data_IF_629952233423
#
_entry.id   IF_629952233423
#
_cell.length_a   1.000
_cell.length_b   1.000
_cell.length_c   1.000
_cell.angle_alpha   90.00
_cell.angle_beta   90.00
_cell.angle_gamma   90.00
#
_symmetry.space_group_name_H-M   'P 1'
#
loop_
_entity.id
_entity.type
_entity.pdbx_description
1 polymer ?
#
# COMPACT_ATOMS: atom_id res chain seq x y z
N UNK A 1 -9.98 18.93 -18.34
CA UNK A 1 -10.57 20.54 -18.75
C UNK A 1 -10.05 21.39 -17.47
N UNK A 2 -9.08 21.74 -17.45
CA UNK A 2 -8.65 22.89 -16.53
C UNK A 2 -9.38 23.64 -16.19
N UNK A 3 -10.69 23.55 -14.92
CA UNK A 3 -11.47 24.28 -14.11
C UNK A 3 -10.76 25.40 -13.53
N UNK A 4 -11.51 27.08 -13.53
CA UNK A 4 -10.78 27.99 -12.98
C UNK A 4 -11.75 28.45 -11.64
N UNK A 5 -11.04 28.62 -10.32
CA UNK A 5 -11.67 29.77 -9.68
C UNK A 5 -12.73 30.71 -9.95
N UNK A 6 -13.99 30.19 -9.42
CA UNK A 6 -15.19 30.90 -9.73
C UNK A 6 -16.23 30.83 -11.24
N UNK A 7 -15.68 29.69 -11.86
CA UNK A 7 -16.13 29.20 -12.93
C UNK A 7 -17.72 28.44 -12.31
N UNK A 8 -18.24 28.04 -13.50
CA UNK A 8 -20.31 27.61 -13.26
C UNK A 8 -19.95 26.38 -14.17
N UNK A 9 -20.31 24.99 -13.88
CA UNK A 9 -20.75 24.22 -14.50
C UNK A 9 -21.67 24.33 -15.33
N UNK A 10 -21.86 24.13 -16.90
CA UNK A 10 -22.99 23.44 -17.44
C UNK A 10 -24.12 22.86 -16.76
N UNK A 11 -25.45 22.71 -17.07
CA UNK A 11 -26.48 22.30 -16.49
C UNK A 11 -26.42 21.09 -16.21
N UNK A 12 -26.02 20.31 -15.31
CA UNK A 12 -25.63 18.56 -15.02
C UNK A 12 -27.45 18.22 -14.71
N UNK A 13 -27.90 17.53 -15.72
CA UNK A 13 -29.21 16.66 -15.51
C UNK A 13 -28.98 15.70 -14.51
N UNK A 14 -29.45 15.33 -13.37
CA UNK A 14 -30.01 14.60 -12.43
C UNK A 14 -31.10 13.84 -12.40
N UNK A 15 -31.47 12.43 -11.94
CA UNK A 15 -32.74 11.73 -11.70
C UNK A 15 -33.76 12.74 -11.25
N UNK A 16 -33.15 13.84 -10.49
CA UNK A 16 -34.20 14.52 -9.36
C UNK A 16 -34.15 16.19 -9.77
N UNK A 17 -33.47 16.36 -11.17
CA UNK A 17 -33.87 17.87 -11.83
C UNK A 17 -32.59 18.36 -12.41
N UNK A 18 -32.30 19.91 -12.36
CA UNK A 18 -31.32 19.82 -12.77
C UNK A 18 -30.34 21.13 -11.74
N UNK A 19 -28.81 20.80 -11.79
CA UNK A 19 -27.76 21.15 -11.26
C UNK A 19 -26.89 22.08 -11.73
N UNK A 20 -26.52 23.27 -11.15
CA UNK A 20 -25.73 24.32 -12.02
C UNK A 20 -24.39 24.50 -10.47
N UNK A 21 -23.21 23.90 -10.78
CA UNK A 21 -22.21 23.99 -9.44
C UNK A 21 -21.38 25.60 -9.71
N UNK A 22 -21.08 26.41 -8.77
CA UNK A 22 -20.55 27.31 -8.77
C UNK A 22 -18.84 26.68 -8.26
N UNK A 23 -17.76 26.92 -9.16
CA UNK A 23 -16.39 26.29 -8.35
C UNK A 23 -16.19 27.57 -7.48
N UNK A 24 -15.99 27.26 -6.11
CA UNK A 24 -15.61 28.13 -5.07
C UNK A 24 -14.14 28.62 -5.37
N UNK A 25 -13.31 27.50 -5.27
CA UNK A 25 -11.64 27.76 -5.55
C UNK A 25 -11.48 26.15 -5.61
N UNK A 26 -10.94 26.46 -6.77
CA UNK A 26 -9.41 25.33 -7.39
C UNK A 26 -8.29 25.50 -6.51
N UNK A 27 -7.95 24.67 -5.67
CA UNK A 27 -7.40 24.30 -4.76
C UNK A 27 -6.14 23.30 -5.99
N UNK A 28 -4.90 23.40 -6.01
CA UNK A 28 -3.96 22.56 -6.47
C UNK A 28 -3.10 22.21 -4.84
N UNK A 29 -4.06 21.84 -4.36
CA UNK A 29 -3.32 21.25 -2.70
C UNK A 29 -3.73 19.58 -2.87
N UNK A 30 -2.41 18.52 -2.91
CA UNK A 30 -1.58 18.08 -2.24
C UNK A 30 -0.63 17.16 -3.05
N UNK A 31 0.58 17.68 -3.26
CA UNK A 31 1.26 16.72 -3.86
C UNK A 31 1.84 15.89 -2.49
N UNK A 32 1.41 14.89 -2.86
CA UNK A 32 1.83 13.40 -1.76
C UNK A 32 3.12 12.85 -2.63
N UNK A 33 4.31 13.86 -1.99
CA UNK A 33 5.54 13.38 -2.31
C UNK A 33 5.85 12.08 -1.25
N UNK A 34 5.44 10.64 -2.06
CA UNK A 34 5.19 9.39 -1.27
C UNK A 34 6.78 8.75 -2.11
N UNK A 35 7.55 8.25 -0.72
CA UNK A 35 8.87 7.51 -1.05
C UNK A 35 8.71 5.83 -1.46
N UNK A 36 9.37 5.67 -2.71
CA UNK A 36 9.23 3.93 -3.12
C UNK A 36 10.25 3.78 -2.94
N UNK A 37 10.72 2.55 -3.12
CA UNK A 37 12.01 2.00 -2.57
C UNK A 37 11.97 0.59 -3.53
N UNK A 38 12.68 0.30 -4.56
CA UNK A 38 13.25 -1.23 -5.01
C UNK A 38 14.10 -1.65 -4.43
N UNK A 39 13.33 -2.85 -4.14
CA UNK A 39 14.45 -3.76 -3.15
C UNK A 39 14.12 -5.20 -3.64
N UNK A 40 15.05 -5.99 -3.11
CA UNK A 40 15.50 -7.33 -3.17
C UNK A 40 15.03 -7.89 -2.00
N UNK A 41 14.64 -9.02 -1.41
CA UNK A 41 15.24 -9.88 -0.21
C UNK A 41 15.64 -11.37 -0.60
N UNK A 42 15.82 -11.94 0.44
CA UNK A 42 16.12 -13.56 0.90
C UNK A 42 15.20 -13.66 2.32
N UNK A 43 14.33 -14.63 2.22
CA UNK A 43 13.33 -14.62 3.57
C UNK A 43 14.21 -16.27 3.93
N UNK A 44 14.61 -16.61 4.98
CA UNK A 44 14.32 -18.05 5.34
C UNK A 44 13.81 -17.97 6.69
N UNK A 45 12.47 -19.03 6.63
CA UNK A 45 12.05 -19.49 7.92
C UNK A 45 12.56 -20.30 9.05
N UNK A 46 12.28 -19.66 10.47
CA UNK A 46 12.81 -20.53 11.58
C UNK A 46 12.28 -21.66 11.07
N UNK A 47 12.54 -22.97 11.43
CA UNK A 47 12.07 -24.44 11.76
C UNK A 47 12.78 -25.32 12.67
N UNK A 48 12.36 -26.14 13.75
CA UNK A 48 13.19 -27.33 14.57
C UNK A 48 14.00 -27.45 14.58
N UNK A 49 15.08 -27.79 12.99
CA UNK A 49 16.42 -28.30 13.00
C UNK A 49 17.40 -27.18 12.46
N UNK A 50 16.75 -26.18 12.70
CA UNK A 50 18.23 -24.57 12.50
C UNK A 50 17.66 -23.71 13.20
N UNK A 51 18.89 -23.49 14.40
CA UNK A 51 18.68 -22.15 15.58
C UNK A 51 18.54 -21.15 14.48
N UNK A 52 17.89 -20.06 15.01
CA UNK A 52 17.80 -18.98 15.05
C UNK A 52 19.15 -18.37 14.80
N UNK A 53 20.20 -18.56 15.54
CA UNK A 53 21.54 -18.37 14.84
C UNK A 53 22.46 -18.52 13.78
N UNK A 54 22.14 -20.33 13.30
CA UNK A 54 22.36 -21.02 11.98
C UNK A 54 22.12 -20.22 11.13
N UNK A 55 20.76 -19.67 11.31
CA UNK A 55 20.03 -19.02 9.61
C UNK A 55 20.61 -17.86 10.05
N UNK A 56 21.06 -17.22 11.03
CA UNK A 56 21.90 -15.61 11.17
C UNK A 56 22.66 -15.73 10.44
N UNK A 57 24.02 -17.16 11.01
CA UNK A 57 25.22 -17.20 10.23
C UNK A 57 24.83 -17.37 8.59
N UNK A 58 24.20 -18.35 8.37
CA UNK A 58 23.87 -18.36 7.07
C UNK A 58 23.82 -17.46 6.39
N UNK A 59 22.72 -16.13 6.95
CA UNK A 59 22.67 -15.38 6.07
C UNK A 59 23.93 -14.08 5.91
N UNK A 60 24.48 -14.43 7.04
CA UNK A 60 26.04 -13.67 7.25
C UNK A 60 26.78 -13.81 5.74
N UNK A 61 26.88 -15.49 5.83
CA UNK A 61 27.63 -15.82 4.78
C UNK A 61 27.24 -15.18 3.62
N UNK A 62 25.87 -15.43 3.14
CA UNK A 62 25.23 -15.22 1.83
C UNK A 62 25.47 -13.55 1.66
N UNK A 63 25.35 -12.77 2.41
CA UNK A 63 25.97 -11.05 2.38
C UNK A 63 26.76 -11.51 1.71
N UNK A 64 27.93 -12.02 2.62
CA UNK A 64 29.27 -11.83 2.20
C UNK A 64 30.02 -12.15 0.85
N UNK A 65 28.95 -13.55 0.56
CA UNK A 65 29.45 -13.82 -1.32
C UNK A 65 29.20 -12.91 -1.95
N UNK A 66 27.71 -12.63 -2.15
CA UNK A 66 27.08 -11.83 -2.60
C UNK A 66 27.97 -10.34 -3.19
N UNK A 67 28.35 -10.60 -4.31
CA UNK A 67 29.29 -9.02 -4.95
C UNK A 67 28.31 -8.10 -5.48
N UNK A 68 27.45 -8.39 -6.36
CA UNK A 68 26.63 -7.81 -7.74
C UNK A 68 24.92 -8.43 -7.59
N UNK A 69 24.00 -7.67 -7.72
CA UNK A 69 22.88 -7.57 -8.47
C UNK A 69 22.35 -9.13 -8.96
N UNK A 70 23.31 -9.94 -9.71
CA UNK A 70 22.86 -10.82 -10.59
C UNK A 70 23.36 -12.38 -9.35
N UNK A 71 24.19 -12.22 -8.67
CA UNK A 71 24.48 -12.98 -7.73
C UNK A 71 23.64 -13.40 -6.12
N UNK A 72 23.04 -12.07 -6.00
CA UNK A 72 21.91 -11.88 -5.24
C UNK A 72 20.73 -12.56 -5.85
N UNK A 73 20.17 -12.30 -7.51
CA UNK A 73 19.12 -12.87 -7.66
C UNK A 73 19.07 -14.17 -7.44
N UNK A 74 20.76 -15.03 -8.14
CA UNK A 74 20.80 -16.63 -7.96
C UNK A 74 20.79 -17.32 -6.65
N UNK A 75 21.05 -16.75 -5.59
CA UNK A 75 21.15 -16.96 -3.81
C UNK A 75 19.47 -16.65 -3.91
N UNK A 76 18.49 -15.53 -3.92
CA UNK A 76 17.52 -15.68 -3.73
C UNK A 76 16.65 -16.50 -4.34
N UNK A 77 16.71 -16.70 -5.85
CA UNK A 77 16.20 -18.03 -6.27
C UNK A 77 16.42 -19.91 -5.58
N UNK A 78 17.31 -20.01 -5.33
CA UNK A 78 17.99 -21.24 -4.99
C UNK A 78 17.69 -21.39 -3.09
N UNK A 79 17.59 -20.39 -2.80
CA UNK A 79 17.80 -20.48 -0.99
C UNK A 79 16.28 -19.38 -0.55
N UNK A 80 16.05 -18.65 -1.12
CA UNK A 80 14.57 -17.65 -0.45
C UNK A 80 13.14 -18.49 -0.71
N UNK A 81 12.85 -18.77 0.68
CA UNK A 81 11.54 -19.01 1.31
C UNK A 81 10.33 -18.75 1.01
N UNK A 82 10.28 -17.25 0.43
CA UNK A 82 9.17 -16.57 0.04
C UNK A 82 9.50 -16.57 -1.56
N UNK A 83 8.36 -18.29 -2.21
CA UNK A 83 8.64 -18.58 -3.57
C UNK A 83 7.76 -17.41 -4.22
N UNK A 84 7.40 -16.52 -4.07
CA UNK A 84 6.71 -15.01 -4.71
C UNK A 84 8.14 -14.63 -5.46
N UNK A 85 8.71 -13.86 -4.83
CA UNK A 85 9.76 -13.14 -4.75
C UNK A 85 10.96 -14.00 -5.60
N UNK A 86 11.14 -14.54 -4.88
CA UNK A 86 12.33 -16.16 -5.06
C UNK A 86 12.46 -16.12 -6.48
N UNK A 87 11.40 -16.56 -7.39
CA UNK A 87 11.65 -17.09 -8.69
C UNK A 87 12.17 -15.63 -9.66
N UNK A 88 11.72 -14.13 -9.02
CA UNK A 88 12.22 -13.21 -9.76
C UNK A 88 13.42 -12.64 -9.10
N UNK A 89 14.27 -13.57 -8.22
CA UNK A 89 15.29 -13.05 -8.13
C UNK A 89 15.43 -12.28 -6.72
N UNK A 90 13.97 -12.39 -5.75
CA UNK A 90 14.50 -11.65 -4.71
C UNK A 90 13.21 -10.73 -4.79
N UNK A 91 12.92 -9.98 -6.09
CA UNK A 91 12.36 -8.86 -6.56
C UNK A 91 11.06 -8.88 -5.75
N UNK A 92 10.95 -8.15 -5.13
CA UNK A 92 9.61 -7.24 -4.22
C UNK A 92 9.07 -6.07 -5.08
N UNK A 93 9.94 -5.46 -6.33
CA UNK A 93 9.56 -4.40 -6.86
C UNK A 93 9.58 -2.91 -6.17
N UNK A 94 8.77 -1.94 -6.61
CA UNK A 94 8.51 -0.48 -5.78
C UNK A 94 7.93 -0.60 -4.56
N UNK A 95 8.41 -0.86 -3.72
CA UNK A 95 7.51 -1.14 -2.29
C UNK A 95 7.95 0.37 -1.54
N UNK A 96 6.54 0.66 -0.96
CA UNK A 96 6.13 2.01 0.01
C UNK A 96 6.38 1.51 1.85
N UNK A 97 7.11 1.85 2.10
CA UNK A 97 7.39 1.39 3.90
C UNK A 97 6.29 1.07 4.47
N UNK A 98 4.98 1.68 3.77
CA UNK A 98 3.80 1.60 4.77
C UNK A 98 2.91 0.10 4.46
N UNK A 99 3.52 -0.28 3.07
CA UNK A 99 3.11 -1.80 2.71
C UNK A 99 4.02 -2.78 3.26
N UNK A 100 5.00 -3.01 4.23
CA UNK A 100 5.93 -3.81 4.21
C UNK A 100 5.80 -4.02 5.84
N UNK A 101 6.05 -4.90 6.95
CA UNK A 101 6.42 -4.76 7.67
C UNK A 101 7.13 -3.93 8.53
N UNK A 102 6.95 -3.38 10.31
CA UNK A 102 7.62 -2.44 10.66
C UNK A 102 9.04 -2.48 10.49
N UNK A 103 9.55 -3.82 10.76
CA UNK A 103 11.07 -4.90 11.49
C UNK A 103 12.03 -4.22 9.90
N UNK A 104 11.13 -5.21 8.39
CA UNK A 104 11.30 -4.57 7.57
C UNK A 104 11.25 -3.27 6.62
N UNK A 105 10.79 -2.51 7.25
CA UNK A 105 10.61 -1.27 6.31
C UNK A 105 11.96 -0.13 7.01
N UNK A 106 11.76 -0.13 8.19
CA UNK A 106 12.89 0.42 9.12
C UNK A 106 14.23 -0.23 8.27
N UNK A 107 14.65 -1.51 8.78
CA UNK A 107 15.87 -1.74 7.55
C UNK A 107 16.18 -1.45 6.50
N UNK A 108 14.69 -1.48 5.87
CA UNK A 108 15.21 -0.75 4.54
C UNK A 108 15.49 0.62 4.27
N UNK A 109 15.08 1.21 5.49
CA UNK A 109 14.74 2.92 5.30
C UNK A 109 16.61 3.08 5.63
N UNK A 110 17.11 2.01 6.26
CA UNK A 110 18.56 2.63 7.14
C UNK A 110 19.70 2.27 6.43
N UNK A 111 19.31 1.40 5.27
CA UNK A 111 20.31 0.26 4.11
C UNK A 111 20.50 1.53 2.89
N UNK A 112 21.90 1.38 2.47
CA UNK A 112 21.99 2.56 1.56
C UNK A 112 21.93 1.63 0.35
N UNK A 113 21.06 2.62 -0.78
CA UNK A 113 21.31 2.37 -2.07
C UNK A 113 22.32 1.64 -2.72
N UNK A 114 22.26 0.34 -3.34
CA UNK A 114 23.46 -0.37 -4.13
C UNK A 114 24.24 -1.27 -3.04
N UNK A 115 23.93 -1.15 -1.87
CA UNK A 115 23.78 -2.57 -0.20
C UNK A 115 23.51 -3.38 0.25
N UNK A 116 23.59 -4.31 0.84
CA UNK A 116 22.58 -5.51 1.17
C UNK A 116 22.90 -5.30 3.10
N UNK A 117 21.84 -5.49 3.63
CA UNK A 117 21.64 -5.34 4.89
C UNK A 117 22.43 -6.30 5.63
N UNK A 118 22.06 -6.00 6.92
CA UNK A 118 22.58 -6.89 7.90
C UNK A 118 21.12 -8.33 7.83
N UNK A 119 21.55 -9.35 8.55
CA UNK A 119 20.33 -10.31 8.66
C UNK A 119 19.53 -9.65 9.51
N UNK A 120 18.25 -9.80 10.20
CA UNK A 120 17.30 -9.03 10.88
C UNK A 120 15.89 -9.69 10.58
N UNK A 121 15.19 -9.74 11.52
CA UNK A 121 14.14 -10.61 11.57
C UNK A 121 13.06 -10.33 11.82
N UNK A 122 11.92 -10.46 10.97
CA UNK A 122 10.42 -10.00 11.04
C UNK A 122 9.59 -11.46 11.60
N UNK A 123 8.23 -11.02 11.70
CA UNK A 123 7.28 -11.94 11.52
C UNK A 123 7.30 -12.84 10.78
N UNK A 124 7.79 -13.11 9.69
CA UNK A 124 8.19 -14.17 8.46
C UNK A 124 9.43 -15.36 8.73
N UNK A 125 10.14 -14.58 9.71
CA UNK A 125 11.52 -14.97 9.63
C UNK A 125 12.80 -14.26 10.04
N UNK A 126 14.01 -15.06 9.59
CA UNK A 126 15.16 -13.89 8.87
C UNK A 126 15.30 -13.70 7.61
N UNK A 127 15.93 -12.68 7.69
CA UNK A 127 16.07 -11.35 6.22
C UNK A 127 17.45 -10.83 5.85
N UNK A 128 17.70 -11.26 4.80
CA UNK A 128 18.76 -10.25 3.95
C UNK A 128 18.06 -8.95 2.76
N UNK A 129 18.17 -7.61 2.73
CA UNK A 129 17.43 -7.12 1.54
C UNK A 129 19.01 -6.02 1.16
N UNK A 130 18.63 -6.23 -0.25
CA UNK A 130 19.40 -5.24 -1.04
C UNK A 130 18.97 -4.24 -1.70
N UNK A 131 18.58 -3.08 -1.29
CA UNK A 131 17.73 -1.71 -1.82
C UNK A 131 18.73 -1.25 -3.37
N UNK A 132 17.85 -1.66 -3.77
CA UNK A 132 18.48 -1.15 -5.76
C UNK A 132 18.61 0.12 -6.08
N UNK A 133 17.53 0.72 -5.46
CA UNK A 133 17.00 2.39 -5.96
C UNK A 133 16.09 2.82 -4.57
N UNK A 134 15.55 4.36 -4.54
CA UNK A 134 14.83 5.21 -3.69
C UNK A 134 14.75 6.34 -4.74
N UNK A 135 13.33 6.20 -5.26
CA UNK A 135 12.47 7.84 -5.75
C UNK A 135 11.53 8.16 -4.97
N UNK A 136 11.13 9.02 -5.02
CA UNK A 136 9.76 9.97 -4.61
C UNK A 136 9.13 10.11 -5.66
N UNK A 137 7.85 9.67 -5.55
CA UNK A 137 6.53 9.80 -6.60
C UNK A 137 5.51 10.99 -5.87
N UNK A 138 5.18 11.99 -6.77
CA UNK A 138 3.82 12.41 -6.90
C UNK A 138 2.58 11.37 -6.96
N UNK A 139 1.88 10.83 -5.22
CA UNK A 139 1.07 10.26 -5.57
C UNK A 139 -0.37 10.78 -5.73
N UNK A 140 -0.34 12.29 -5.62
CA UNK A 140 -1.84 12.61 -5.37
C UNK A 140 -3.10 12.57 -6.10
N UNK A 141 -2.76 12.02 -7.34
CA UNK A 141 -3.81 11.61 -7.89
C UNK A 141 -4.09 10.01 -7.98
N UNK A 142 -3.77 8.94 -6.86
CA UNK A 142 -4.36 7.84 -6.72
C UNK A 142 -4.60 8.46 -5.30
N UNK A 143 -4.18 9.45 -4.32
CA UNK A 143 -4.98 9.65 -2.97
C UNK A 143 -6.11 10.25 -3.54
N UNK A 144 -6.28 11.00 -4.00
CA UNK A 144 -7.31 11.42 -4.89
C UNK A 144 -8.63 10.50 -5.33
N UNK A 145 -8.38 9.36 -6.14
CA UNK A 145 -8.91 8.43 -6.53
C UNK A 145 -9.63 7.82 -5.51
N UNK A 146 -8.82 7.53 -4.78
CA UNK A 146 -8.89 6.28 -3.15
C UNK A 146 -10.33 7.14 -2.41
N UNK A 147 -9.93 8.26 -1.94
CA UNK A 147 -10.76 9.31 -1.13
C UNK A 147 -12.10 8.88 -2.42
N UNK A 148 -12.14 9.55 -2.93
CA UNK A 148 -13.20 9.75 -4.10
C UNK A 148 -14.23 8.53 -3.76
N UNK A 149 -13.54 7.13 -4.39
CA UNK A 149 -14.26 5.76 -4.59
C UNK A 149 -14.97 5.58 -2.85
N UNK A 150 -13.96 6.07 -2.12
CA UNK A 150 -14.44 5.66 -0.27
C UNK A 150 -15.57 6.65 0.26
N UNK A 151 -15.60 7.56 -0.75
CA UNK A 151 -16.83 8.66 -0.66
C UNK A 151 -17.90 8.13 -1.04
N UNK A 152 -17.62 7.55 -2.24
CA UNK A 152 -18.71 7.12 -3.22
C UNK A 152 -19.73 5.83 -2.29
N UNK A 153 -18.64 4.93 -2.36
CA UNK A 153 -19.28 3.93 -1.25
C UNK A 153 -20.14 4.37 0.07
N UNK A 154 -19.28 5.10 0.74
CA UNK A 154 -20.04 5.67 2.09
C UNK A 154 -21.68 6.08 1.53
N UNK A 155 -21.34 7.03 0.66
CA UNK A 155 -22.60 7.98 0.44
C UNK A 155 -24.18 6.81 -0.01
N UNK A 156 -23.49 5.77 -1.22
CA UNK A 156 -24.14 4.97 -1.18
C UNK A 156 -24.53 3.96 -0.63
N UNK A 157 -23.71 3.32 0.64
CA UNK A 157 -24.48 2.90 1.43
C UNK A 157 -25.35 3.49 2.36
N UNK A 158 -25.11 4.84 2.80
CA UNK A 158 -26.24 5.69 3.45
C UNK A 158 -27.78 5.38 2.84
N UNK A 159 -27.51 5.99 1.25
CA UNK A 159 -28.88 5.92 0.81
C UNK A 159 -29.51 4.42 0.64
N UNK A 160 -28.83 3.46 0.14
CA UNK A 160 -29.61 2.18 0.55
C UNK A 160 -30.13 1.70 2.32
N UNK A 161 -29.47 2.39 2.97
CA UNK A 161 -29.58 1.82 4.38
C UNK A 161 -30.90 3.00 4.65
N UNK A 162 -30.78 3.83 4.49
CA UNK A 162 -32.05 4.94 4.46
C UNK A 162 -33.38 4.48 3.78
N UNK A 163 -33.27 4.52 2.71
CA UNK A 163 -34.90 3.66 1.65
C UNK A 163 -34.73 2.31 2.53
N UNK A 164 -33.84 1.44 3.19
CA UNK A 164 -34.42 0.17 3.79
C UNK A 164 -35.19 0.14 4.58
N UNK A 165 -34.58 1.05 5.81
CA UNK A 165 -35.67 1.93 7.12
C UNK A 165 -36.59 2.56 6.83
N UNK A 166 -36.88 3.24 5.88
CA UNK A 166 -37.92 3.75 5.03
C UNK A 166 -38.84 2.57 4.88
N UNK A 167 -38.67 1.64 3.99
CA UNK A 167 -39.29 0.21 4.05
C UNK A 167 -39.80 -0.39 4.97
N UNK A 168 -38.93 -0.45 6.01
CA UNK A 168 -39.36 -1.27 7.48
C UNK A 168 -39.92 -0.57 8.25
N UNK A 169 -40.31 0.65 8.69
CA UNK A 169 -41.05 1.46 8.59
C UNK A 169 -42.26 0.99 8.25
N UNK A 170 -43.01 1.33 7.05
CA UNK A 170 -43.64 1.29 6.08
C UNK A 170 -44.47 -0.16 6.26
N UNK A 171 -43.73 -1.38 6.41
CA UNK A 171 -43.98 -2.79 7.05
C UNK A 171 -44.15 -3.09 8.22
N UNK A 172 -43.98 -1.96 9.47
CA UNK A 172 -44.32 -2.59 10.71
C UNK A 172 -45.02 -1.61 11.17
N UNK A 173 -45.91 -2.97 11.99
CA UNK A 173 -47.50 -2.09 12.74
C UNK A 173 -46.63 -1.71 13.84
N UNK A 174 -46.88 0.49 13.76
CA UNK A 174 -46.35 0.60 14.71
C UNK A 174 -47.54 1.95 14.99
N UNK A 175 -48.01 1.31 16.79
CA UNK A 175 -48.80 1.81 17.74
C UNK A 175 -48.15 3.21 18.33
N UNK A 176 -48.45 4.68 17.77
CA UNK A 176 -48.25 5.87 19.26
C UNK A 176 -48.71 6.12 20.11
N UNK A 177 -48.51 5.48 21.34
CA UNK A 177 -49.56 6.26 22.39
C UNK A 177 -49.17 7.40 23.00
N UNK A 178 -49.84 8.54 23.04
CA UNK A 178 -49.94 9.61 23.74
C UNK A 178 -50.09 9.82 25.02
N UNK A 179 -49.31 10.19 26.17
CA UNK A 179 -49.32 10.07 27.15
C UNK A 179 -50.46 11.44 28.10
#
# INVERSE_FOLDING_TARGET
MDKKDGEITDIIKSSRGYHILKIVSVSNKASTMVDEYKVRHILIKPNPMKSDKDIKNQLFEMRNTIKNIDDFSDIAKKYSEDNASAIRGGDLNWQRSKNLVPEFSDVMKKTPIGTISDPFVSQFGWHILFLENKRTVDDARSVIRNNVAQAIRVNKAKRERDDWMAKLKDQAYINIKEF
#
